data_IF_568139676725
#
_entry.id   IF_568139676725
#
_cell.length_a   1.000
_cell.length_b   1.000
_cell.length_c   1.000
_cell.angle_alpha   90.00
_cell.angle_beta   90.00
_cell.angle_gamma   90.00
#
_symmetry.space_group_name_H-M   'P 1'
#
loop_
_entity.id
_entity.type
_entity.pdbx_description
1 polymer ?
#
# COMPACT_ATOMS: atom_id res chain seq x y z
N UNK A 1 -18.92 12.46 -0.65
CA UNK A 1 -18.39 11.11 -0.60
C UNK A 1 -17.26 11.50 -0.63
N UNK A 2 -16.15 11.98 -1.48
CA UNK A 2 -14.39 12.12 -1.50
C UNK A 2 -14.34 12.10 0.23
N UNK A 3 -14.62 13.08 1.00
CA UNK A 3 -14.27 12.74 2.80
C UNK A 3 -14.46 11.77 3.40
N UNK A 4 -15.26 11.13 3.22
CA UNK A 4 -15.49 9.53 3.86
C UNK A 4 -14.29 8.45 3.04
N UNK A 5 -14.11 8.42 1.84
CA UNK A 5 -12.81 7.92 0.97
C UNK A 5 -11.50 8.12 1.79
N UNK A 6 -11.17 9.78 1.49
CA UNK A 6 -10.29 10.05 1.29
C UNK A 6 -9.53 9.85 2.84
N UNK A 7 -10.57 10.00 3.93
CA UNK A 7 -10.51 9.47 5.56
C UNK A 7 -10.30 8.00 5.31
N UNK A 8 -10.93 7.46 4.85
CA UNK A 8 -10.71 5.35 4.95
C UNK A 8 -9.42 5.04 4.53
N UNK A 9 -9.03 5.94 3.07
CA UNK A 9 -7.29 5.65 2.50
C UNK A 9 -6.15 6.24 3.85
N UNK A 10 -6.96 7.59 4.12
CA UNK A 10 -5.77 7.87 5.18
C UNK A 10 -5.42 6.57 6.46
N UNK A 11 -6.92 6.08 7.17
CA UNK A 11 -6.67 5.17 8.09
C UNK A 11 -6.08 4.20 7.32
N UNK A 12 -6.51 3.30 6.76
CA UNK A 12 -5.50 2.28 5.93
C UNK A 12 -4.48 2.09 5.87
N UNK A 13 -3.67 3.86 5.35
CA UNK A 13 -2.10 3.80 5.39
C UNK A 13 -1.67 3.71 6.98
N UNK A 14 -2.26 4.86 7.56
CA UNK A 14 -1.55 5.13 9.08
C UNK A 14 -1.26 3.42 10.19
N UNK A 15 -2.54 2.58 9.71
CA UNK A 15 -2.60 1.36 9.94
C UNK A 15 -1.39 0.17 9.58
N UNK A 16 -1.19 0.64 7.84
CA UNK A 16 -0.06 0.08 7.46
C UNK A 16 0.95 0.15 8.31
N UNK A 17 1.31 1.76 8.25
CA UNK A 17 2.89 2.63 8.50
C UNK A 17 3.12 1.99 10.09
N UNK A 18 1.86 1.85 11.10
CA UNK A 18 1.70 1.60 12.44
C UNK A 18 2.19 -0.09 13.16
N UNK A 19 1.70 -0.94 11.82
CA UNK A 19 2.28 -2.34 11.95
C UNK A 19 3.53 -2.08 11.81
N UNK A 20 4.61 -1.42 11.11
CA UNK A 20 5.95 -1.75 10.43
C UNK A 20 6.80 -0.78 11.80
N UNK A 21 6.00 0.18 12.45
CA UNK A 21 7.15 1.46 13.24
C UNK A 21 8.02 0.42 14.24
N UNK A 22 7.34 -0.10 14.86
CA UNK A 22 8.59 -1.16 15.72
C UNK A 22 9.57 -1.93 14.98
N UNK A 23 9.51 -2.06 13.59
CA UNK A 23 10.23 -3.47 13.57
C UNK A 23 11.87 -3.05 13.50
N UNK A 24 12.85 -3.61 13.80
CA UNK A 24 13.98 -3.16 13.27
C UNK A 24 14.16 -4.15 11.71
N UNK A 25 15.30 -2.83 10.79
CA UNK A 25 16.07 -3.40 9.23
C UNK A 25 15.36 -4.68 8.93
N UNK A 26 16.57 -5.69 9.93
CA UNK A 26 16.57 -7.04 9.70
C UNK A 26 15.30 -7.95 9.59
N UNK A 27 14.19 -7.24 10.18
CA UNK A 27 12.57 -7.90 10.43
C UNK A 27 11.81 -7.72 9.41
N UNK A 28 12.44 -6.88 8.05
CA UNK A 28 11.82 -6.39 7.04
C UNK A 28 11.46 -6.99 5.70
N UNK A 29 12.43 -8.21 5.85
CA UNK A 29 13.09 -9.18 4.89
C UNK A 29 12.74 -10.08 5.66
N UNK A 30 12.23 -10.85 6.72
CA UNK A 30 12.06 -11.73 7.65
C UNK A 30 10.88 -12.46 7.11
N UNK A 31 11.00 -14.29 6.61
CA UNK A 31 9.98 -14.58 6.23
C UNK A 31 10.43 -16.43 6.90
N UNK A 32 9.07 -16.10 7.77
CA UNK A 32 8.55 -17.59 8.63
C UNK A 32 8.63 -18.91 7.78
N UNK A 33 7.56 -18.60 6.77
CA UNK A 33 7.14 -19.47 5.70
C UNK A 33 8.03 -18.82 4.15
N UNK A 34 8.39 -19.95 3.67
CA UNK A 34 8.71 -19.76 2.25
C UNK A 34 7.73 -18.96 1.62
N UNK A 35 8.17 -17.59 0.62
CA UNK A 35 7.42 -17.14 -0.10
C UNK A 35 6.47 -15.93 0.45
N UNK A 36 6.48 -16.05 2.03
CA UNK A 36 5.58 -15.41 2.74
C UNK A 36 5.78 -14.06 2.45
N UNK A 37 4.37 -12.90 1.47
CA UNK A 37 5.22 -11.51 2.04
C UNK A 37 5.32 -10.99 3.23
N UNK A 38 6.38 -10.92 2.97
CA UNK A 38 7.42 -9.63 4.01
C UNK A 38 7.28 -8.41 4.18
N UNK A 39 7.36 -8.03 5.31
CA UNK A 39 6.97 -6.21 5.35
C UNK A 39 7.71 -5.32 4.32
N UNK A 40 8.71 -5.46 4.22
CA UNK A 40 9.20 -4.61 2.86
C UNK A 40 8.71 -5.23 1.44
N UNK A 41 8.38 -6.44 1.27
CA UNK A 41 7.39 -6.66 0.01
C UNK A 41 6.30 -5.77 0.02
N UNK A 42 5.49 -5.81 0.99
CA UNK A 42 3.91 -5.17 1.35
C UNK A 42 4.08 -4.07 0.96
N UNK A 43 5.24 -2.95 1.59
CA UNK A 43 5.24 -1.65 1.40
C UNK A 43 5.70 -1.44 0.06
N UNK A 44 6.17 -1.86 -0.23
CA UNK A 44 6.66 -1.54 -2.01
C UNK A 44 5.99 -2.08 -3.04
N UNK A 45 4.70 -2.87 -2.47
CA UNK A 45 3.54 -3.41 -3.13
C UNK A 45 2.38 -2.60 -3.15
N UNK A 46 2.26 -1.82 -2.43
CA UNK A 46 1.33 -0.59 -1.87
C UNK A 46 1.36 0.33 -2.66
N UNK A 47 3.25 0.73 -2.60
CA UNK A 47 3.78 1.91 -3.12
C UNK A 47 3.89 2.12 -4.63
N UNK A 48 3.87 0.85 -5.24
CA UNK A 48 3.58 0.61 -6.38
C UNK A 48 1.91 0.67 -6.98
N UNK A 49 0.71 0.44 -6.19
CA UNK A 49 -0.10 0.93 -6.06
C UNK A 49 -0.29 2.47 -6.12
N UNK A 50 0.22 3.06 -5.27
CA UNK A 50 -0.74 4.38 -4.66
C UNK A 50 0.68 5.03 -6.45
N UNK A 51 1.48 4.94 -6.95
CA UNK A 51 2.42 5.59 -7.99
C UNK A 51 1.54 5.11 -9.40
N UNK A 52 1.01 4.05 -9.39
CA UNK A 52 0.08 3.84 -10.17
C UNK A 52 -1.30 4.76 -10.68
N UNK A 53 -1.77 4.43 -9.41
CA UNK A 53 -2.92 5.49 -9.01
C UNK A 53 -2.75 6.85 -9.43
N UNK A 54 -1.75 7.38 -8.73
CA UNK A 54 -1.09 8.91 -9.17
C UNK A 54 -0.88 9.22 -10.78
N UNK A 55 -0.18 8.40 -11.31
CA UNK A 55 -0.10 8.79 -13.09
C UNK A 55 -1.64 8.48 -13.68
N UNK A 56 -2.44 7.53 -13.01
CA UNK A 56 -4.07 8.03 -13.60
C UNK A 56 -4.70 9.47 -13.21
N UNK A 57 -4.42 10.02 -11.89
CA UNK A 57 -5.49 11.25 -11.21
C UNK A 57 -4.82 12.38 -12.28
N UNK A 58 -3.48 12.49 -12.27
CA UNK A 58 -2.56 13.62 -12.84
C UNK A 58 -2.71 13.14 -14.21
N UNK A 59 -2.66 12.63 -14.67
CA UNK A 59 -2.41 12.20 -16.54
C UNK A 59 -0.74 12.46 -16.50
N UNK A 60 -0.13 11.96 -15.48
CA UNK A 60 1.31 12.03 -15.24
C UNK A 60 2.08 11.12 -16.08
N UNK A 61 3.31 10.76 -16.58
CA UNK A 61 4.15 9.47 -17.02
C UNK A 61 4.28 8.92 -15.48
N UNK A 62 4.15 7.32 -15.72
CA UNK A 62 4.56 6.91 -14.69
C UNK A 62 5.96 6.76 -14.14
N UNK A 63 6.66 7.42 -13.15
CA UNK A 63 8.20 7.40 -12.76
C UNK A 63 8.55 6.42 -13.28
N UNK A 64 10.46 7.37 -13.44
CA UNK A 64 11.51 6.41 -13.80
C UNK A 64 11.49 5.04 -13.63
N UNK A 65 11.54 5.01 -12.30
CA UNK A 65 11.88 4.00 -11.03
C UNK A 65 10.81 2.68 -11.49
N UNK A 66 9.44 3.02 -12.11
CA UNK A 66 8.60 2.15 -11.88
C UNK A 66 8.54 0.86 -12.26
N UNK A 67 9.26 0.55 -13.48
CA UNK A 67 10.20 -0.72 -13.77
C UNK A 67 10.37 -1.45 -12.90
N UNK A 68 11.46 -0.70 -11.95
CA UNK A 68 11.92 -1.43 -10.86
C UNK A 68 11.30 -1.98 -9.96
N UNK A 69 10.27 -0.86 -9.47
CA UNK A 69 9.03 -1.52 -8.74
C UNK A 69 8.50 -2.44 -8.92
N UNK A 70 7.99 -2.50 -10.20
CA UNK A 70 7.20 -3.53 -10.60
C UNK A 70 7.61 -4.79 -10.78
N UNK A 71 8.70 -4.99 -10.51
CA UNK A 71 10.04 -5.89 -10.97
C UNK A 71 10.10 -6.30 -9.77
N UNK A 72 10.27 -5.73 -8.75
CA UNK A 72 10.45 -6.48 -6.96
C UNK A 72 9.53 -6.99 -6.54
N UNK A 73 8.05 -5.74 -6.48
CA UNK A 73 7.08 -5.92 -5.86
C UNK A 73 6.26 -5.61 -6.40
N UNK A 74 5.90 -5.81 -7.95
CA UNK A 74 4.81 -6.64 -8.88
C UNK A 74 4.14 -7.73 -8.28
N UNK A 75 2.66 -7.41 -8.72
CA UNK A 75 1.78 -9.09 -8.49
C UNK A 75 2.71 -10.00 -9.46
N UNK A 76 2.19 -10.94 -8.40
CA UNK A 76 3.15 -12.57 -9.22
C UNK A 76 4.38 -12.34 -8.65
N UNK A 77 5.26 -11.52 -8.35
CA UNK A 77 6.54 -12.13 -7.76
C UNK A 77 6.45 -13.10 -6.88
N UNK A 78 7.46 -13.74 -6.49
CA UNK A 78 7.60 -14.12 -5.34
C UNK A 78 8.86 -13.31 -4.46
N UNK A 79 8.28 -13.08 -2.89
CA UNK A 79 9.25 -12.85 -2.19
C UNK A 79 10.33 -13.56 -1.60
N UNK A 80 11.50 -13.12 -1.59
CA UNK A 80 12.64 -14.12 -0.78
C UNK A 80 13.16 -13.01 0.46
N UNK A 81 13.62 -13.57 1.40
CA UNK A 81 14.38 -13.47 2.60
C UNK A 81 15.89 -12.72 2.05
N UNK A 82 16.11 -12.39 1.05
CA UNK A 82 17.59 -11.60 0.49
C UNK A 82 17.37 -9.88 0.67
N UNK A 83 17.59 -9.97 1.63
CA UNK A 83 17.58 -8.21 2.07
C UNK A 83 18.32 -7.42 0.95
N UNK A 84 19.24 -7.60 0.17
CA UNK A 84 19.99 -6.77 -0.85
C UNK A 84 19.19 -6.51 -2.17
N UNK A 85 17.72 -7.50 -2.48
CA UNK A 85 16.47 -7.45 -3.06
C UNK A 85 15.93 -6.27 -2.67
N UNK A 86 15.33 -5.58 -1.83
CA UNK A 86 14.16 -4.38 -1.04
C UNK A 86 14.95 -3.40 -1.18
N UNK A 87 14.08 -2.21 -0.84
CA UNK A 87 14.59 -1.42 -0.72
C UNK A 87 14.39 -1.19 0.81
N UNK A 88 15.19 0.22 1.13
CA UNK A 88 15.10 0.08 3.21
C UNK A 88 14.15 0.67 3.68
N UNK A 89 13.67 0.25 4.74
CA UNK A 89 12.70 0.43 5.67
C UNK A 89 12.18 2.21 5.47
N UNK A 90 13.13 2.35 5.73
CA UNK A 90 13.13 4.22 5.89
C UNK A 90 12.67 4.92 4.32
N UNK A 91 13.36 4.36 3.72
CA UNK A 91 12.95 4.59 2.05
C UNK A 91 11.84 4.10 1.49
N UNK A 92 11.25 3.31 1.90
CA UNK A 92 9.89 2.70 1.97
C UNK A 92 8.52 3.38 2.95
N UNK A 93 9.16 3.66 3.63
CA UNK A 93 7.98 4.41 4.35
C UNK A 93 8.09 5.94 4.10
N UNK A 94 8.67 6.43 3.98
CA UNK A 94 9.34 7.80 3.17
C UNK A 94 8.80 7.43 1.96
N UNK A 95 8.74 6.90 1.28
CA UNK A 95 8.01 7.19 -0.28
C UNK A 95 6.48 7.11 -0.07
N UNK A 96 6.07 6.08 0.90
CA UNK A 96 5.04 5.82 0.78
C UNK A 96 3.98 6.81 1.85
N UNK A 97 4.50 7.64 2.91
CA UNK A 97 4.25 8.90 3.77
C UNK A 97 3.91 9.94 2.59
N UNK A 98 4.56 10.02 1.81
CA UNK A 98 4.84 10.86 0.78
C UNK A 98 3.63 11.06 -0.53
N UNK A 99 3.63 9.35 -0.87
CA UNK A 99 2.62 9.35 -2.17
C UNK A 99 1.15 9.36 -1.46
N UNK A 100 0.90 9.24 -0.37
CA UNK A 100 -0.29 8.79 0.52
C UNK A 100 -0.98 10.34 0.83
N UNK A 101 -0.19 11.33 1.48
CA UNK A 101 -0.52 12.60 1.40
C UNK A 101 -0.64 13.09 0.28
N UNK A 102 0.14 13.27 -0.96
CA UNK A 102 -0.18 13.31 -2.71
C UNK A 102 -1.91 12.59 -3.03
N UNK A 103 -2.16 11.29 -2.41
CA UNK A 103 -3.11 10.73 -2.65
C UNK A 103 -4.47 11.03 -2.39
N UNK A 104 -4.00 11.46 -0.93
CA UNK A 104 -5.27 12.09 -0.12
C UNK A 104 -5.63 13.66 -0.93
N UNK A 105 -4.27 14.48 -0.87
CA UNK A 105 -4.72 15.62 -1.60
C UNK A 105 -5.70 15.72 -3.06
N UNK A 106 -5.04 14.15 -4.20
CA UNK A 106 -5.81 14.48 -5.05
C UNK A 106 -7.46 14.10 -5.16
N UNK A 107 -7.65 12.99 -4.17
CA UNK A 107 -8.82 12.85 -4.06
C UNK A 107 -9.70 13.06 -3.23
N UNK A 108 -9.53 14.60 -2.43
CA UNK A 108 -10.23 15.66 -1.91
C UNK A 108 -10.27 16.67 -3.07
N UNK A 109 -9.97 16.71 -4.11
CA UNK A 109 -9.54 17.77 -4.72
C UNK A 109 -10.79 17.13 -6.31
N UNK A 110 -11.25 15.54 -6.17
CA UNK A 110 -11.58 15.31 -7.13
C UNK A 110 -13.08 15.37 -7.29
N UNK A 111 -13.85 15.97 -8.44
CA UNK A 111 -14.92 16.12 -8.79
C UNK A 111 -15.50 15.22 -8.91
N UNK A 112 -16.82 15.32 -9.19
CA UNK A 112 -18.00 13.77 -9.05
C UNK A 112 -17.55 13.41 -11.18
N UNK A 113 -17.44 14.15 -11.47
CA UNK A 113 -17.25 13.52 -13.31
C UNK A 113 -15.60 13.02 -12.89
N UNK A 114 -14.87 13.72 -12.58
CA UNK A 114 -13.16 12.71 -12.17
C UNK A 114 -13.55 11.49 -11.27
N UNK A 115 -14.19 11.52 -10.25
CA UNK A 115 -14.85 9.71 -9.76
C UNK A 115 -15.45 8.97 -11.03
N UNK A 116 -16.12 9.34 -12.31
CA UNK A 116 -17.04 8.22 -12.89
C UNK A 116 -16.13 8.32 -14.37
N UNK A 117 -14.81 8.84 -14.38
CA UNK A 117 -13.70 8.91 -15.52
C UNK A 117 -13.49 7.14 -15.61
N UNK A 118 -13.50 6.70 -16.69
CA UNK A 118 -13.51 5.37 -17.29
C UNK A 118 -12.07 4.96 -16.67
N UNK A 119 -11.76 3.66 -16.16
CA UNK A 119 -10.37 3.17 -15.83
C UNK A 119 -10.01 3.31 -17.61
N UNK A 120 -8.74 3.63 -17.52
CA UNK A 120 -7.87 3.08 -18.68
C UNK A 120 -6.99 2.23 -19.18
N UNK A 121 -6.92 1.59 -18.07
CA UNK A 121 -6.28 -0.18 -18.15
C UNK A 121 -7.54 -1.10 -18.57
N UNK A 122 -7.74 -1.66 -19.63
CA UNK A 122 -8.70 -2.43 -20.11
C UNK A 122 -8.91 -3.42 -19.12
N UNK A 123 -7.78 -4.15 -18.36
CA UNK A 123 -8.25 -5.07 -17.86
C UNK A 123 -8.47 -5.27 -16.32
N UNK A 124 -8.44 -3.81 -15.85
CA UNK A 124 -8.73 -3.29 -14.34
C UNK A 124 -10.40 -3.03 -14.50
N UNK A 125 -10.48 -2.41 -15.62
CA UNK A 125 -11.74 -1.82 -16.10
C UNK A 125 -13.04 -2.94 -16.03
N UNK A 126 -12.00 -3.82 -15.61
CA UNK A 126 -13.36 -5.16 -15.81
C UNK A 126 -14.11 -5.02 -14.25
N UNK A 127 -13.00 -5.20 -13.67
CA UNK A 127 -13.40 -4.89 -12.07
C UNK A 127 -13.58 -3.39 -11.12
N UNK A 128 -13.02 -2.45 -11.90
CA UNK A 128 -13.07 -1.25 -11.61
C UNK A 128 -13.13 -0.50 -12.63
N UNK A 129 -14.74 -0.34 -13.06
CA UNK A 129 -14.25 0.31 -14.50
C UNK A 129 -14.54 1.70 -14.28
N UNK A 130 -14.44 2.47 -13.21
CA UNK A 130 -14.18 3.87 -13.07
C UNK A 130 -13.03 4.62 -11.88
N UNK A 131 -12.25 5.05 -12.11
CA UNK A 131 -11.96 5.90 -11.28
C UNK A 131 -12.22 5.93 -10.08
N UNK A 132 -13.41 6.03 -9.69
CA UNK A 132 -13.95 5.97 -8.26
C UNK A 132 -13.77 4.12 -7.45
N UNK A 133 -14.43 3.69 -8.45
CA UNK A 133 -14.25 1.99 -8.39
C UNK A 133 -12.49 1.79 -7.66
N UNK A 134 -11.66 2.58 -8.57
CA UNK A 134 -10.21 1.57 -8.53
C UNK A 134 -9.76 2.79 -6.96
N UNK A 135 -10.01 4.26 -6.93
CA UNK A 135 -9.70 4.30 -5.55
C UNK A 135 -10.35 3.33 -4.44
N UNK A 136 -11.45 3.13 -4.45
CA UNK A 136 -12.24 2.30 -3.14
C UNK A 136 -11.54 1.00 -3.54
N UNK A 137 -10.94 0.20 -4.29
CA UNK A 137 -10.73 -0.91 -4.29
C UNK A 137 -9.12 -0.40 -3.65
N UNK A 138 -8.40 0.23 -3.93
CA UNK A 138 -6.62 0.36 -2.78
C UNK A 138 -7.51 0.45 -1.19
N UNK A 139 -8.64 0.85 -0.80
CA UNK A 139 -8.66 0.60 0.76
C UNK A 139 -8.68 -0.41 1.23
N UNK A 140 -9.64 -1.93 0.19
CA UNK A 140 -9.70 -3.08 0.75
C UNK A 140 -7.95 -3.47 0.17
N UNK A 141 -7.58 -3.16 -0.77
CA UNK A 141 -6.50 -3.83 -1.13
C UNK A 141 -5.29 -3.38 0.32
N UNK A 142 -5.28 -2.29 0.53
CA UNK A 142 -4.31 -1.87 1.62
C UNK A 142 -4.76 -2.71 2.83
N UNK A 143 -6.22 -2.62 3.15
CA UNK A 143 -6.53 -3.24 4.56
C UNK A 143 -6.08 -5.37 4.56
N UNK A 144 -5.87 -5.40 3.01
CA UNK A 144 -6.10 -7.10 3.06
C UNK A 144 -4.53 -7.12 3.49
N UNK A 145 -3.64 -6.31 2.76
CA UNK A 145 -2.15 -6.49 3.30
C UNK A 145 -1.61 -6.05 4.32
N UNK A 146 -2.43 -4.79 5.53
CA UNK A 146 -2.38 -4.60 6.74
C UNK A 146 -2.63 -6.20 7.69
N UNK A 147 -3.77 -6.54 6.95
CA UNK A 147 -4.19 -8.00 7.79
C UNK A 147 -2.78 -9.06 7.63
N UNK A 148 -2.45 -8.90 6.52
CA UNK A 148 -1.33 -10.06 6.38
C UNK A 148 -0.17 -9.91 7.00
N UNK A 149 0.23 -8.39 7.68
CA UNK A 149 1.40 -7.75 8.05
C UNK A 149 1.18 -8.37 9.44
N UNK A 150 -0.38 -8.01 9.70
CA UNK A 150 -0.69 -8.22 11.29
C UNK A 150 -0.53 -10.16 11.48
N UNK A 151 -1.20 -10.72 10.66
CA UNK A 151 -0.78 -12.30 10.49
C UNK A 151 0.75 -12.51 11.05
N UNK A 152 1.78 -12.21 10.14
CA UNK A 152 2.79 -12.05 10.17
C UNK A 152 3.70 -11.28 11.29
N UNK A 153 3.32 -10.70 11.87
CA UNK A 153 3.40 -9.89 13.02
C UNK A 153 3.42 -11.06 14.52
N UNK A 154 2.08 -11.60 13.76
CA UNK A 154 1.74 -12.81 15.25
C UNK A 154 3.20 -13.86 15.06
N UNK A 155 3.48 -14.61 14.11
CA UNK A 155 4.18 -15.43 13.51
C UNK A 155 5.53 -15.09 13.81
N UNK A 156 5.78 -13.86 14.50
CA UNK A 156 6.67 -13.26 14.94
C UNK A 156 6.78 -13.11 16.46
N UNK A 157 6.04 -13.53 17.01
CA UNK A 157 5.54 -12.63 18.90
C UNK A 157 5.39 -11.80 18.83
N UNK A 158 4.98 -10.80 17.94
CA UNK A 158 4.48 -9.98 18.10
C UNK A 158 3.23 -9.26 18.04
N UNK A 159 2.89 -8.21 18.77
CA UNK A 159 1.86 -7.86 19.11
C UNK A 159 0.83 -7.57 17.55
N UNK A 160 -0.09 -8.23 17.29
CA UNK A 160 -0.52 -7.60 15.64
C UNK A 160 -1.67 -6.53 16.12
N UNK A 161 -1.80 -5.82 16.60
CA UNK A 161 -2.51 -4.76 16.84
C UNK A 161 -1.73 -3.45 17.31
N UNK A 162 -1.61 -2.35 16.62
CA UNK A 162 -0.39 -1.39 17.28
C UNK A 162 -1.22 -0.63 18.09
N UNK A 163 -0.60 0.20 18.73
CA UNK A 163 -1.22 0.42 19.62
C UNK A 163 -1.98 1.61 19.53
N UNK A 164 -2.06 2.63 18.33
CA UNK A 164 -2.64 3.38 18.46
C UNK A 164 -4.29 3.29 17.73
N UNK A 165 -4.52 1.36 17.56
CA UNK A 165 -5.63 1.16 17.20
C UNK A 165 -6.30 0.03 18.00
N UNK A 166 -5.24 -0.89 19.16
CA UNK A 166 -5.44 -1.58 20.29
C UNK A 166 -6.72 -0.81 21.35
N UNK A 167 -7.81 -1.34 21.49
CA UNK A 167 -8.82 -1.38 22.61
C UNK A 167 -8.33 -1.05 23.76
N UNK A 168 -8.71 0.23 24.62
CA UNK A 168 -8.21 0.29 26.25
C UNK A 168 -7.64 -1.27 26.98
N UNK A 169 -6.73 -1.17 27.24
CA UNK A 169 -6.75 -2.23 28.40
C UNK A 169 -6.33 -3.69 27.68
N UNK A 170 -5.56 -3.40 26.63
CA UNK A 170 -4.26 -4.81 25.37
C UNK A 170 -3.41 -4.36 24.84
#
# INVERSE_FOLDING_TARGET
MNVLLAWALQKARQQTLSLVEDLCEEQMCFQSIAAENHPAWILGHLLLGDIYLLSLLEAQNLSEDFSDLLHKYGPGTTPTSSFGNYDSKFALVGRLTKTGAQRLDAVQQMSSEAFARPTPDKILARAQPTLGHHLHALVFHEGHHSGQLSSWRKRQGLSSIPGAFAPPGF
#
